data_IF_818094116145
#
_entry.id   IF_818094116145
#
_cell.length_a   1.000
_cell.length_b   1.000
_cell.length_c   1.000
_cell.angle_alpha   90.00
_cell.angle_beta   90.00
_cell.angle_gamma   90.00
#
_symmetry.space_group_name_H-M   'P 1'
#
loop_
_entity.id
_entity.type
_entity.pdbx_description
1 polymer ?
#
# COMPACT_ATOMS: atom_id res chain seq x y z
N UNK A 1 -22.49 20.58 -9.11
CA UNK A 1 -21.98 19.00 -8.73
C UNK A 1 -21.66 19.93 -6.88
N UNK A 2 -21.74 18.43 -6.01
CA UNK A 2 -21.78 18.90 -4.74
C UNK A 2 -20.38 19.06 -4.36
N UNK A 3 -20.07 19.95 -3.48
CA UNK A 3 -18.40 20.07 -2.80
C UNK A 3 -17.76 18.79 -2.15
N UNK A 4 -18.58 17.75 -2.08
CA UNK A 4 -18.06 16.71 -1.51
C UNK A 4 -17.78 15.59 -2.52
N UNK A 5 -18.68 15.95 -3.21
CA UNK A 5 -18.63 14.84 -4.86
C UNK A 5 -17.19 15.17 -5.23
N UNK A 6 -16.75 16.38 -5.53
CA UNK A 6 -15.45 17.05 -6.24
C UNK A 6 -14.05 16.37 -5.42
N UNK A 7 -14.44 16.96 -4.02
CA UNK A 7 -13.06 16.53 -2.87
C UNK A 7 -12.98 15.09 -3.05
N UNK A 8 -14.31 14.26 -3.42
CA UNK A 8 -13.93 12.72 -3.50
C UNK A 8 -13.15 12.32 -4.50
N UNK A 9 -13.38 13.10 -5.70
CA UNK A 9 -12.88 12.57 -7.00
C UNK A 9 -11.13 13.13 -7.17
N UNK A 10 -11.35 14.04 -6.19
CA UNK A 10 -9.66 14.77 -6.16
C UNK A 10 -8.77 13.48 -5.16
N UNK A 11 -9.32 13.35 -4.66
CA UNK A 11 -8.86 11.94 -3.49
C UNK A 11 -8.54 11.04 -4.15
N UNK A 12 -9.81 9.82 -4.97
CA UNK A 12 -9.31 9.24 -5.89
C UNK A 12 -8.72 9.79 -6.53
N UNK A 13 -8.37 10.21 -7.80
CA UNK A 13 -7.46 10.61 -8.49
C UNK A 13 -6.22 10.82 -7.77
N UNK A 14 -5.72 11.67 -6.88
CA UNK A 14 -4.60 11.57 -6.16
C UNK A 14 -3.96 10.31 -5.50
N UNK A 15 -4.93 9.53 -4.97
CA UNK A 15 -4.54 7.82 -4.77
C UNK A 15 -4.36 6.84 -6.16
N UNK A 16 -4.89 7.01 -7.56
CA UNK A 16 -4.65 6.34 -8.27
C UNK A 16 -3.22 6.58 -8.65
N UNK A 17 -2.54 8.14 -8.85
CA UNK A 17 -1.16 8.16 -9.41
C UNK A 17 -0.21 7.90 -8.22
N UNK A 18 -0.55 8.11 -7.10
CA UNK A 18 0.71 7.43 -5.52
C UNK A 18 0.50 5.76 -6.20
N UNK A 19 -0.53 5.42 -5.65
CA UNK A 19 -0.41 3.77 -6.07
C UNK A 19 0.05 3.08 -7.42
N UNK A 20 0.36 3.85 -8.66
CA UNK A 20 0.76 3.82 -9.57
C UNK A 20 2.61 3.79 -9.54
N UNK A 21 2.70 4.83 -9.02
CA UNK A 21 4.14 4.59 -8.64
C UNK A 21 4.79 4.17 -7.42
N UNK A 22 4.04 3.98 -6.15
CA UNK A 22 4.57 2.93 -5.80
C UNK A 22 4.21 1.34 -6.13
N UNK A 23 3.17 0.96 -7.41
CA UNK A 23 3.52 -0.14 -7.91
C UNK A 23 4.45 -0.59 -8.97
N UNK A 24 4.95 0.81 -9.06
CA UNK A 24 6.71 0.79 -9.38
C UNK A 24 7.65 0.37 -9.19
N UNK A 25 7.65 1.06 -8.18
CA UNK A 25 8.79 0.66 -6.91
C UNK A 25 8.76 -0.55 -6.45
N UNK A 26 7.46 -1.07 -6.02
CA UNK A 26 7.05 -2.40 -5.84
C UNK A 26 7.73 -3.73 -7.12
N UNK A 27 7.70 -3.29 -8.17
CA UNK A 27 7.82 -4.42 -9.05
C UNK A 27 9.76 -4.43 -9.44
N UNK A 28 9.85 -3.04 -9.15
CA UNK A 28 11.66 -2.89 -9.02
C UNK A 28 12.49 -3.71 -8.28
N UNK A 29 11.58 -3.31 -7.09
CA UNK A 29 12.10 -3.94 -5.21
C UNK A 29 12.04 -5.62 -5.61
N UNK A 30 10.78 -6.02 -5.77
CA UNK A 30 10.88 -7.38 -6.31
C UNK A 30 11.69 -7.94 -7.19
N UNK A 31 12.30 -7.19 -8.66
CA UNK A 31 12.97 -7.63 -9.53
C UNK A 31 14.36 -7.76 -8.70
N UNK A 32 14.79 -6.71 -7.76
CA UNK A 32 15.91 -7.06 -6.84
C UNK A 32 16.19 -8.09 -5.87
N UNK A 33 15.06 -7.95 -5.48
CA UNK A 33 15.00 -9.24 -4.67
C UNK A 33 15.33 -10.82 -5.27
N UNK A 34 14.82 -10.87 -6.52
CA UNK A 34 14.96 -11.92 -7.21
C UNK A 34 16.44 -12.04 -7.43
N UNK A 35 16.76 -11.10 -7.50
CA UNK A 35 18.16 -11.03 -8.10
C UNK A 35 19.34 -11.04 -6.83
N UNK A 36 18.82 -10.73 -5.58
CA UNK A 36 19.46 -10.81 -4.23
C UNK A 36 18.79 -10.79 -3.10
N UNK A 37 18.35 -12.48 -2.94
CA UNK A 37 17.62 -12.72 -1.97
C UNK A 37 17.99 -12.17 -0.31
N UNK A 38 19.08 -12.32 -0.39
CA UNK A 38 19.60 -11.68 1.16
C UNK A 38 19.11 -10.10 1.22
N UNK A 39 19.04 -9.25 0.14
CA UNK A 39 18.72 -8.22 0.30
C UNK A 39 17.40 -7.53 1.01
N UNK A 40 17.92 -7.23 2.48
CA UNK A 40 16.72 -6.56 3.72
C UNK A 40 16.22 -5.13 3.11
N UNK A 41 16.69 -4.52 2.11
CA UNK A 41 16.46 -3.17 1.18
C UNK A 41 15.45 -3.56 0.55
N UNK A 42 15.94 -4.20 -0.35
CA UNK A 42 14.81 -5.19 -1.40
C UNK A 42 13.63 -5.23 -0.56
N UNK A 43 13.44 -6.30 0.53
CA UNK A 43 12.06 -6.63 1.37
C UNK A 43 11.62 -5.33 1.61
N UNK A 44 12.34 -4.91 2.66
CA UNK A 44 11.64 -3.86 3.25
C UNK A 44 10.96 -2.79 2.31
N UNK A 45 11.66 -2.42 0.71
CA UNK A 45 11.04 -1.64 -0.35
C UNK A 45 9.89 -2.23 -0.57
N UNK A 46 9.73 -3.55 -0.81
CA UNK A 46 8.54 -4.41 -1.68
C UNK A 46 7.39 -4.27 -0.24
N UNK A 47 7.94 -4.85 0.95
CA UNK A 47 6.90 -4.25 2.26
C UNK A 47 5.93 -3.22 2.47
N UNK A 48 6.93 -2.18 2.51
CA UNK A 48 6.52 -0.54 2.68
C UNK A 48 5.63 -0.32 1.73
N UNK A 49 6.23 -0.34 -0.07
CA UNK A 49 5.31 -0.48 -1.06
C UNK A 49 4.24 -1.13 -1.06
N UNK A 50 4.01 -2.07 -1.33
CA UNK A 50 2.44 -2.33 -1.05
C UNK A 50 1.66 -3.16 0.56
N UNK A 51 2.58 -2.60 1.27
CA UNK A 51 1.52 -2.53 2.86
C UNK A 51 1.27 -1.04 2.35
N UNK A 52 1.64 0.41 1.97
CA UNK A 52 0.96 1.44 1.76
C UNK A 52 0.26 1.49 1.29
N UNK A 53 -0.06 0.82 -0.51
CA UNK A 53 -0.89 0.45 -1.32
C UNK A 53 -2.15 -0.08 -1.25
N UNK A 54 -2.20 -1.18 -0.21
CA UNK A 54 -3.30 -1.43 0.33
C UNK A 54 -3.59 -0.21 1.41
N UNK A 55 -3.04 0.40 2.31
CA UNK A 55 -3.76 1.39 3.22
C UNK A 55 -4.07 2.29 2.54
N UNK A 56 -3.76 3.04 1.39
CA UNK A 56 -3.68 4.12 0.69
C UNK A 56 -5.65 3.74 0.10
N UNK A 57 -5.57 2.56 -0.53
CA UNK A 57 -6.73 1.78 -1.01
C UNK A 57 -7.60 1.47 0.16
N UNK A 58 -7.70 1.32 1.43
CA UNK A 58 -8.18 1.70 2.62
C UNK A 58 -8.88 2.82 2.64
N UNK A 59 -8.27 3.66 2.81
CA UNK A 59 -8.96 5.34 2.99
C UNK A 59 -9.96 5.62 2.77
N UNK A 60 -9.94 5.55 1.51
CA UNK A 60 -11.51 5.95 0.87
C UNK A 60 -12.78 5.06 0.93
N UNK A 61 -12.43 3.63 1.18
CA UNK A 61 -13.03 2.78 1.98
C UNK A 61 -13.80 3.04 3.09
N UNK A 62 -12.68 3.44 3.94
CA UNK A 62 -13.08 3.39 5.34
C UNK A 62 -14.01 4.81 6.07
N UNK A 63 -14.06 5.75 5.12
CA UNK A 63 -14.76 7.09 4.87
C UNK A 63 -16.47 6.71 4.46
N UNK A 64 -16.63 5.56 3.83
CA UNK A 64 -17.98 5.37 3.39
C UNK A 64 -18.63 4.24 4.44
N UNK A 65 -19.38 4.53 4.81
CA UNK A 65 -20.57 4.19 6.08
C UNK A 65 -20.91 2.30 5.45
N UNK A 66 -20.69 2.69 4.25
CA UNK A 66 -21.13 0.98 3.55
C UNK A 66 -20.08 0.25 3.29
N UNK A 67 -18.55 0.79 3.15
CA UNK A 67 -17.22 -0.38 2.54
C UNK A 67 -15.88 -0.02 4.21
N UNK A 68 -16.76 0.38 5.23
CA UNK A 68 -16.17 0.95 6.57
C UNK A 68 -15.70 -0.08 6.71
N UNK A 69 -15.78 -1.39 6.94
CA UNK A 69 -15.20 -2.82 7.79
C UNK A 69 -14.30 -2.92 6.24
N UNK A 70 -14.42 -2.99 4.66
CA UNK A 70 -13.05 -3.18 3.86
C UNK A 70 -12.32 -2.48 3.82
N UNK A 71 -13.02 -1.21 4.31
CA UNK A 71 -11.54 -0.41 4.38
C UNK A 71 -10.50 -0.46 5.40
N UNK A 72 -11.21 -0.71 6.72
CA UNK A 72 -10.62 -1.38 7.79
C UNK A 72 -9.07 -2.53 7.78
N UNK A 73 -10.45 -3.47 7.05
CA UNK A 73 -9.44 -4.88 6.81
C UNK A 73 -8.04 -4.02 5.56
N UNK A 74 -8.26 -3.81 4.80
CA UNK A 74 -7.55 -2.85 3.69
C UNK A 74 -6.57 -2.04 4.35
N UNK A 75 -6.68 -1.27 5.39
CA UNK A 75 -5.72 -0.34 6.73
C UNK A 75 -5.03 -1.61 7.13
N UNK A 76 -5.52 -2.38 7.90
CA UNK A 76 -5.29 -3.80 8.39
C UNK A 76 -4.20 -4.57 7.74
N UNK A 77 -4.52 -4.95 7.16
CA UNK A 77 -3.60 -5.84 6.00
C UNK A 77 -2.49 -4.99 5.75
N UNK A 78 -2.53 -4.01 5.29
CA UNK A 78 -1.00 -2.84 4.74
C UNK A 78 -0.56 -2.96 5.75
N UNK A 79 -1.02 -2.95 7.49
CA UNK A 79 -0.05 -2.55 8.11
C UNK A 79 0.70 -4.21 8.85
N UNK A 80 -0.09 -5.25 8.25
CA UNK A 80 0.45 -6.34 8.66
C UNK A 80 1.74 -6.78 7.95
N UNK A 81 1.85 -6.24 6.58
CA UNK A 81 2.28 -6.35 5.18
C UNK A 81 3.75 -5.84 5.73
N UNK A 82 4.15 -4.53 6.39
CA UNK A 82 4.84 -3.58 6.59
C UNK A 82 5.58 -4.44 7.63
N UNK A 83 4.71 -4.56 9.25
CA UNK A 83 5.09 -5.05 10.51
C UNK A 83 5.52 -6.79 9.92
N UNK A 84 5.19 -7.51 9.06
CA UNK A 84 6.12 -9.43 8.13
C UNK A 84 7.31 -8.87 7.84
N UNK A 85 7.37 -7.50 7.17
CA UNK A 85 9.08 -7.19 6.32
C UNK A 85 9.76 -7.13 7.63
N UNK A 86 9.86 -5.94 8.38
CA UNK A 86 10.88 -6.23 9.91
C UNK A 86 10.95 -7.90 10.18
N UNK A 87 9.93 -8.60 10.25
CA UNK A 87 9.91 -9.96 10.73
C UNK A 87 10.79 -10.61 10.00
N UNK A 88 10.63 -10.88 8.52
CA UNK A 88 11.65 -11.06 7.08
C UNK A 88 12.96 -10.92 6.99
N UNK A 89 13.32 -9.41 7.72
CA UNK A 89 14.52 -8.93 7.37
C UNK A 89 15.37 -9.75 9.03
N UNK A 90 15.08 -10.07 9.95
CA UNK A 90 15.58 -10.43 10.64
C UNK A 90 16.11 -12.30 10.61
N UNK A 91 15.22 -12.82 9.65
CA UNK A 91 15.68 -14.18 9.43
C UNK A 91 16.03 -14.20 7.95
N UNK A 92 16.17 -13.11 7.48
CA UNK A 92 17.06 -13.35 5.88
C UNK A 92 18.77 -12.61 6.28
#
# INVERSE_FOLDING_TARGET
MDKRKKWFEELLKKNIKINTVLAMVLVVALFFFYLKPDSKIAVLVACFAGGFMNMLNGIPMWKDPVKRTTGMSYLLFGAVIIALGFIIIQYI
#
